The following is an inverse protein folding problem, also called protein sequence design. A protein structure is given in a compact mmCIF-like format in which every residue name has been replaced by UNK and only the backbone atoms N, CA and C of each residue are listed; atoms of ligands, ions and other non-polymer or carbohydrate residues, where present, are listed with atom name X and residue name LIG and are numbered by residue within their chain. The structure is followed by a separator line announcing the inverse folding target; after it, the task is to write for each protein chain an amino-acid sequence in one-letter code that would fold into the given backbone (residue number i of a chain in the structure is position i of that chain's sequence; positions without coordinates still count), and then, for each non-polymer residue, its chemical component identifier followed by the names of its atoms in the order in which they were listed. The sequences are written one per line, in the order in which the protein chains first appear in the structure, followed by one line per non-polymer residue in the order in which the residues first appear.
data_IF_092964262258
#
_entry.id   IF_092964262258
#
_cell.length_a   1.000
_cell.length_b   1.000
_cell.length_c   1.000
_cell.angle_alpha   90.00
_cell.angle_beta   90.00
_cell.angle_gamma   90.00
#
_symmetry.space_group_name_H-M   'P 1'
#
loop_
_entity.id
_entity.type
_entity.pdbx_description
1 polymer ?
#
# COMPACT_ATOMS: atom_id res chain seq x y z
N UNK A 1 -16.35 10.30 -8.35
CA UNK A 1 -14.72 10.72 -7.80
C UNK A 1 -14.04 8.95 -8.18
N UNK A 2 -13.07 9.20 -8.91
CA UNK A 2 -12.31 8.16 -8.88
C UNK A 2 -11.52 7.86 -7.64
N UNK A 3 -11.64 6.49 -7.09
CA UNK A 3 -10.76 6.33 -5.92
C UNK A 3 -9.91 4.57 -6.41
N UNK A 4 -8.65 5.09 -5.72
CA UNK A 4 -6.97 3.80 -5.79
C UNK A 4 -6.61 4.07 -4.54
N UNK A 5 -6.65 2.52 -4.19
CA UNK A 5 -5.57 2.77 -2.58
C UNK A 5 -4.18 2.46 -3.30
N UNK A 6 -3.20 2.92 -2.53
CA UNK A 6 -1.43 2.07 -2.98
C UNK A 6 -1.14 1.52 -1.88
N UNK A 7 -0.74 0.50 -1.70
CA UNK A 7 0.36 -0.07 -0.72
C UNK A 7 1.15 0.23 -0.76
N UNK A 8 2.37 0.53 -0.18
CA UNK A 8 3.88 1.19 -0.40
C UNK A 8 3.85 2.37 -1.26
N UNK A 9 3.08 3.36 -0.34
CA UNK A 9 2.83 4.70 -1.12
C UNK A 9 4.03 5.75 -0.69
N UNK A 10 4.74 5.12 0.43
CA UNK A 10 5.77 5.91 0.99
C UNK A 10 6.96 6.42 0.24
N UNK A 11 7.42 5.29 -0.94
CA UNK A 11 8.39 5.72 -1.27
C UNK A 11 8.26 4.58 -2.98
N UNK A 12 9.27 4.90 -3.63
CA UNK A 12 9.53 4.32 -4.80
C UNK A 12 8.38 4.51 -6.05
N UNK A 13 8.18 2.99 -6.78
CA UNK A 13 6.92 3.65 -7.65
C UNK A 13 5.64 4.00 -7.19
N UNK A 14 5.10 3.20 -5.82
CA UNK A 14 4.24 3.32 -5.25
C UNK A 14 4.22 4.91 -4.47
N UNK A 15 4.91 5.63 -4.54
CA UNK A 15 5.34 6.75 -4.54
C UNK A 15 4.62 7.98 -5.59
N UNK A 16 5.47 7.82 -6.65
CA UNK A 16 5.33 8.28 -7.73
C UNK A 16 4.02 8.07 -8.62
N UNK A 17 3.12 6.63 -8.18
CA UNK A 17 2.23 6.51 -8.76
C UNK A 17 1.29 7.52 -8.13
N UNK A 18 0.94 7.66 -6.81
CA UNK A 18 0.40 8.71 -6.04
C UNK A 18 0.27 10.11 -6.35
N UNK A 19 1.78 10.43 -6.70
CA UNK A 19 1.31 11.45 -7.72
C UNK A 19 1.05 12.01 -8.66
N UNK A 20 1.03 10.82 -9.65
CA UNK A 20 0.72 10.91 -10.79
C UNK A 20 -0.90 10.77 -10.88
N UNK A 21 -1.29 9.61 -10.32
CA UNK A 21 -3.21 9.08 -9.85
C UNK A 21 -3.64 10.71 -9.28
N UNK A 22 -3.10 11.06 -7.98
CA UNK A 22 -4.20 12.88 -7.67
C UNK A 22 -3.63 13.35 -8.84
N UNK A 23 -2.98 13.73 -9.51
CA UNK A 23 -2.86 14.97 -10.73
C UNK A 23 -3.96 14.98 -11.57
N UNK A 24 -4.07 13.20 -11.90
CA UNK A 24 -5.60 12.71 -12.75
C UNK A 24 -6.78 13.09 -11.90
N UNK A 25 -7.06 13.65 -10.41
CA UNK A 25 -8.08 13.72 -9.74
C UNK A 25 -8.78 12.16 -8.94
N UNK A 26 -7.93 11.36 -9.04
CA UNK A 26 -8.65 10.45 -8.13
C UNK A 26 -8.05 10.80 -6.98
N UNK A 27 -9.05 10.55 -5.90
CA UNK A 27 -8.82 9.83 -4.24
C UNK A 27 -7.81 9.00 -4.08
N UNK A 28 -7.08 9.10 -3.35
CA UNK A 28 -5.89 8.42 -3.22
C UNK A 28 -6.03 7.42 -1.71
N UNK A 29 -6.09 6.23 -1.46
CA UNK A 29 -6.16 5.80 0.08
C UNK A 29 -4.45 5.51 -0.04
N UNK A 30 -3.51 5.64 0.93
CA UNK A 30 -2.01 5.71 0.80
C UNK A 30 -1.66 4.62 2.22
N UNK A 31 -1.15 3.60 1.43
CA UNK A 31 -0.58 2.48 2.98
C UNK A 31 0.66 2.56 2.98
N UNK A 32 1.32 2.67 4.15
CA UNK A 32 2.58 2.52 4.43
C UNK A 32 3.20 2.44 5.92
N UNK A 33 4.34 2.04 6.03
CA UNK A 33 4.47 1.36 7.51
C UNK A 33 4.97 2.82 8.05
N UNK A 34 5.31 4.10 7.40
CA UNK A 34 5.73 5.16 8.05
C UNK A 34 4.79 6.35 8.21
N UNK A 35 4.13 6.73 9.27
CA UNK A 35 3.26 7.20 9.49
C UNK A 35 3.53 8.92 9.15
N UNK A 36 4.88 9.59 9.41
CA UNK A 36 5.40 10.45 8.79
C UNK A 36 5.77 10.98 7.40
N UNK A 37 5.65 9.64 6.74
CA UNK A 37 6.08 10.09 4.90
C UNK A 37 4.62 9.97 4.62
N UNK A 38 3.91 8.94 5.46
CA UNK A 38 2.36 9.23 4.36
C UNK A 38 1.55 10.23 4.66
N UNK A 39 1.98 11.10 5.70
CA UNK A 39 1.59 12.54 5.67
C UNK A 39 2.14 13.60 5.17
N UNK A 40 3.22 13.71 4.95
CA UNK A 40 3.91 14.55 4.23
C UNK A 40 3.70 14.68 2.69
N UNK A 41 3.48 12.54 2.00
CA UNK A 41 2.76 12.73 0.87
C UNK A 41 1.82 13.19 0.97
N UNK A 42 0.56 13.07 1.70
CA UNK A 42 -0.88 13.39 1.79
C UNK A 42 -0.94 14.94 1.66
N UNK A 43 0.37 15.82 1.70
CA UNK A 43 0.28 17.09 1.94
C UNK A 43 0.42 17.90 1.00
N UNK A 44 2.00 17.08 0.06
CA UNK A 44 1.84 17.62 -1.02
C UNK A 44 0.78 17.12 -2.26
N UNK A 45 -0.08 16.21 -1.96
CA UNK A 45 -1.25 16.00 -3.61
C UNK A 45 -2.40 16.75 -3.20
N UNK A 46 -2.67 17.24 -4.49
CA UNK A 46 -4.27 17.61 -4.38
C UNK A 46 -5.41 16.96 -4.17
N UNK A 47 -6.07 17.57 -3.44
CA UNK A 47 -7.10 16.92 -3.06
C UNK A 47 -6.85 16.27 -1.76
N UNK A 48 -7.95 15.77 -1.06
CA UNK A 48 -8.07 15.18 0.28
C UNK A 48 -8.04 13.58 -0.53
N UNK A 49 -7.25 13.15 0.54
CA UNK A 49 -7.16 11.22 0.54
C UNK A 49 -6.63 11.47 1.69
N UNK A 50 -6.37 9.58 2.14
CA UNK A 50 -6.82 8.94 2.91
C UNK A 50 -5.85 8.09 3.72
N UNK A 51 -4.93 8.27 4.80
CA UNK A 51 -3.82 7.48 5.22
C UNK A 51 -4.22 6.73 6.02
N UNK A 52 -3.57 5.35 6.32
CA UNK A 52 -3.44 4.14 6.70
C UNK A 52 -2.24 3.39 6.72
N UNK A 53 -1.69 3.53 8.40
CA UNK A 53 -0.48 3.07 8.83
C UNK A 53 -0.46 1.90 8.39
N UNK A 54 0.10 0.86 7.73
CA UNK A 54 0.45 -0.65 7.75
C UNK A 54 1.52 -1.28 7.32
N UNK A 55 2.17 -2.29 8.43
CA UNK A 55 3.27 -3.21 8.11
C UNK A 55 2.72 -3.97 7.65
N UNK A 56 3.12 -4.90 6.07
CA UNK A 56 2.41 -5.82 5.43
C UNK A 56 3.43 -7.19 5.84
N UNK A 57 4.00 -6.98 6.38
CA UNK A 57 4.42 -8.50 7.64
C UNK A 57 3.73 -8.76 8.44
N UNK A 58 2.77 -8.13 8.81
CA UNK A 58 1.63 -8.62 9.65
C UNK A 58 0.54 -8.85 9.04
N UNK A 59 0.53 -9.94 8.48
CA UNK A 59 -0.28 -9.85 7.34
C UNK A 59 -1.88 -10.35 7.63
N UNK A 60 -2.05 -10.66 9.12
CA UNK A 60 -3.97 -10.68 9.14
C UNK A 60 -4.21 -9.35 9.53
N UNK A 61 -3.14 -8.70 10.39
CA UNK A 61 -3.66 -7.05 10.44
C UNK A 61 -3.68 -6.05 9.38
N UNK A 62 -2.72 -6.06 8.41
CA UNK A 62 -2.67 -5.66 6.87
C UNK A 62 -4.22 -5.92 6.24
N UNK A 63 -4.76 -7.26 6.29
CA UNK A 63 -5.94 -7.42 5.72
C UNK A 63 -6.88 -7.01 6.31
N UNK A 64 -7.13 -7.01 7.49
CA UNK A 64 -7.84 -6.06 8.18
C UNK A 64 -8.19 -5.00 7.73
N UNK A 65 -6.82 -4.06 7.69
CA UNK A 65 -6.48 -2.75 7.82
C UNK A 65 -6.89 -2.08 6.32
N UNK A 66 -6.69 -3.07 5.59
CA UNK A 66 -7.04 -2.78 3.89
C UNK A 66 -8.69 -3.08 3.48
N UNK A 67 -9.43 -4.02 4.22
CA UNK A 67 -10.70 -3.81 4.11
C UNK A 67 -11.49 -2.86 4.89
N UNK A 68 -10.83 -2.17 6.12
CA UNK A 68 -11.39 -0.81 6.43
C UNK A 68 -11.52 -0.06 5.75
N UNK A 69 -10.39 0.28 5.55
CA UNK A 69 -9.91 1.46 4.10
C UNK A 69 -10.77 1.49 3.09
N UNK A 70 -11.36 0.44 2.68
CA UNK A 70 -12.08 0.20 1.31
C UNK A 70 -13.46 0.61 1.78
N UNK A 71 -13.73 0.11 2.86
CA UNK A 71 -14.99 0.45 3.43
C UNK A 71 -15.38 1.88 3.69
N UNK A 72 -14.31 2.52 3.96
CA UNK A 72 -14.16 3.80 4.53
C UNK A 72 -14.24 4.46 3.32
N UNK A 73 -13.66 4.75 2.48
CA UNK A 73 -13.52 5.21 1.11
C UNK A 73 -14.53 4.84 0.33
N UNK A 74 -15.22 3.83 0.17
CA UNK A 74 -16.47 3.24 -0.65
C UNK A 74 -16.23 2.92 -2.01
N UNK A 75 -15.95 3.36 -2.44
CA UNK A 75 -15.92 3.30 -4.57
C UNK A 75 -14.10 3.27 -4.81
N UNK A 76 -13.77 1.70 -4.09
CA UNK A 76 -12.84 1.88 -4.86
C UNK A 76 -12.39 0.91 -5.92
N UNK A 77 -12.06 1.27 -7.30
CA UNK A 77 -12.12 1.06 -8.43
C UNK A 77 -10.31 0.58 -8.83
N UNK A 78 -9.31 0.95 -7.84
CA UNK A 78 -8.20 0.54 -8.48
C UNK A 78 -7.47 -0.09 -6.85
N UNK A 79 -6.46 -0.71 -6.87
CA UNK A 79 -5.36 -0.92 -6.19
C UNK A 79 -4.08 -1.55 -5.85
N UNK A 80 -3.31 -0.68 -6.02
CA UNK A 80 -1.81 -0.85 -6.22
C UNK A 80 -1.19 -1.54 -5.13
N UNK A 81 -0.64 -2.96 -5.89
CA UNK A 81 -0.14 -3.60 -4.69
C UNK A 81 1.80 -3.27 -4.69
N UNK A 82 2.36 -1.94 -4.31
CA UNK A 82 3.83 -2.08 -4.73
C UNK A 82 4.72 -2.19 -3.30
N UNK A 83 4.28 -2.18 -2.33
CA UNK A 83 5.45 -2.47 -1.26
C UNK A 83 6.29 -3.71 -1.28
N UNK A 84 7.45 -3.41 -1.57
CA UNK A 84 8.03 -4.47 -1.47
C UNK A 84 9.88 -4.72 -0.77
N UNK A 85 10.31 -5.13 -0.69
CA UNK A 85 11.79 -4.86 0.12
C UNK A 85 12.53 -5.66 -1.19
N UNK A 86 13.75 -5.14 -1.72
CA UNK A 86 15.10 -5.57 -2.29
C UNK A 86 16.29 -5.17 -1.32
N UNK A 87 17.32 -6.46 -1.23
CA UNK A 87 18.35 -5.95 -1.04
C UNK A 87 19.51 -6.34 -1.23
N UNK A 88 20.03 -5.51 -1.46
CA UNK A 88 21.89 -6.47 -2.14
C UNK A 88 22.75 -6.84 -1.23
N UNK A 89 22.85 -7.87 -0.64
CA UNK A 89 23.64 -8.38 0.31
C UNK A 89 25.07 -9.95 -0.68
N UNK A 90 26.32 -8.89 0.33
CA UNK A 90 26.90 -10.38 -0.61
C UNK A 90 26.91 -11.41 0.13
N UNK A 91 26.50 -11.41 1.49
CA UNK A 91 26.18 -12.43 2.19
C UNK A 91 24.36 -12.97 2.50
N UNK A 92 24.57 -13.82 2.27
CA UNK A 92 23.06 -14.63 2.97
C UNK A 92 22.90 -14.85 4.11
N UNK A 93 22.02 -14.00 4.33
CA UNK A 93 21.35 -13.51 5.60
C UNK A 93 20.21 -14.02 6.00
N UNK A 94 19.50 -14.87 6.94
CA UNK A 94 18.60 -15.75 7.12
C UNK A 94 17.36 -14.38 7.18
N UNK A 95 17.79 -13.69 8.30
CA UNK A 95 16.02 -12.75 8.98
C UNK A 95 15.94 -11.61 7.61
N UNK A 96 16.97 -11.40 7.07
CA UNK A 96 17.23 -10.63 5.53
C UNK A 96 16.41 -11.20 4.95
N UNK A 97 16.56 -12.47 4.81
CA UNK A 97 15.70 -12.89 3.60
C UNK A 97 14.42 -13.24 4.02
N UNK A 98 13.92 -13.73 5.24
CA UNK A 98 12.74 -13.66 5.52
C UNK A 98 11.84 -12.54 5.34
N UNK A 99 12.25 -11.42 5.88
CA UNK A 99 12.35 -10.24 5.84
C UNK A 99 11.74 -10.00 4.48
N UNK A 100 12.11 -9.96 3.42
CA UNK A 100 11.86 -10.01 1.98
C UNK A 100 11.00 -11.16 1.71
N UNK A 101 10.14 -12.41 1.83
CA UNK A 101 9.82 -13.25 1.77
C UNK A 101 8.23 -12.81 2.60
N UNK A 102 8.69 -12.25 3.72
CA UNK A 102 7.26 -11.59 4.67
C UNK A 102 6.38 -10.55 3.66
N UNK A 103 7.68 -10.20 3.40
CA UNK A 103 6.72 -8.39 2.52
C UNK A 103 6.29 -8.96 1.52
N UNK A 104 7.50 -9.75 0.47
CA UNK A 104 7.04 -9.89 -0.77
C UNK A 104 6.43 -10.90 -1.59
N UNK A 105 6.49 -11.79 -0.60
CA UNK A 105 5.49 -13.17 -1.14
C UNK A 105 4.36 -13.31 -0.01
N UNK A 106 4.29 -13.21 1.41
CA UNK A 106 3.81 -13.16 2.39
C UNK A 106 2.57 -11.52 2.51
N UNK A 107 2.65 -11.10 2.44
CA UNK A 107 2.59 -9.54 2.76
C UNK A 107 1.52 -9.67 0.99
N UNK A 108 1.97 -9.55 0.20
CA UNK A 108 1.27 -9.43 -0.77
C UNK A 108 0.48 -10.50 -1.41
N UNK A 109 0.70 -11.80 -0.72
CA UNK A 109 -0.35 -12.99 -1.34
C UNK A 109 -1.71 -12.16 -0.15
N UNK A 110 -1.58 -11.83 0.82
CA UNK A 110 -2.08 -11.74 1.88
C UNK A 110 -3.34 -10.45 1.14
N UNK A 111 -2.51 -9.09 0.84
CA UNK A 111 -3.28 -8.47 0.09
C UNK A 111 -4.16 -8.49 -1.01
N UNK A 112 -3.60 -9.47 -1.90
CA UNK A 112 -4.00 -10.02 -3.05
C UNK A 112 -5.37 -10.55 -2.85
N UNK A 113 -5.72 -11.11 -1.99
CA UNK A 113 -6.78 -11.91 -1.81
C UNK A 113 -7.37 -10.93 -1.18
N UNK A 114 -7.66 -9.92 -0.33
CA UNK A 114 -8.60 -9.13 0.36
C UNK A 114 -9.25 -8.25 -1.09
N UNK A 115 -7.69 -7.85 -2.11
CA UNK A 115 -7.69 -6.59 -3.02
C UNK A 115 -9.15 -7.48 -4.32
N UNK A 116 -8.52 -9.08 -4.57
CA UNK A 116 -9.49 -9.73 -5.25
C UNK A 116 -10.89 -9.98 -5.05
N UNK A 117 -11.26 -10.06 -3.42
CA UNK A 117 -12.58 -10.36 -2.89
C UNK A 117 -13.10 -9.29 -2.95
N UNK A 118 -12.53 -7.81 -3.04
CA UNK A 118 -13.28 -6.67 -3.10
C UNK A 118 -13.32 -6.33 -4.85
N UNK A 119 -12.63 -6.75 -5.84
CA UNK A 119 -13.53 -6.32 -7.64
C UNK A 119 -14.37 -8.04 -7.52
N UNK A 120 -14.38 -9.39 -7.24
CA UNK A 120 -15.21 -10.38 -7.25
C UNK A 120 -16.81 -9.99 -7.21
N UNK A 121 -16.60 -8.95 -5.91
CA UNK A 121 -17.92 -8.88 -5.18
C UNK A 121 -19.22 -8.38 -6.09
#
# INVERSE_FOLDING_TARGET
MKQAIIVGASSGLGYELAIQLAAKGYQLGLMARRESLLEELQAKLPGEHFIQVTDVTEAETSQQQLKDLIARMGDVELIVLSSGVGLYEKKLDWTLEREMIDVNVRGFAALSIVSMDHFMA
#
